data_IF_580380542950
#
_entry.id   IF_580380542950
#
_cell.length_a   1.000
_cell.length_b   1.000
_cell.length_c   1.000
_cell.angle_alpha   90.00
_cell.angle_beta   90.00
_cell.angle_gamma   90.00
#
_symmetry.space_group_name_H-M   'P 1'
#
loop_
_entity.id
_entity.type
_entity.pdbx_description
1 polymer ?
#
# COMPACT_ATOMS: atom_id res chain seq x y z
N UNK A 1 1.87 42.52 -13.62
CA UNK A 1 1.73 40.86 -14.45
C UNK A 1 1.24 40.54 -13.05
N UNK A 2 0.09 39.83 -13.40
CA UNK A 2 -0.10 38.59 -12.47
C UNK A 2 -0.13 37.09 -13.12
N UNK A 3 1.04 36.97 -12.62
CA UNK A 3 1.16 35.28 -12.52
C UNK A 3 0.32 34.33 -11.34
N UNK A 4 -0.92 34.19 -11.91
CA UNK A 4 -1.42 33.19 -11.10
C UNK A 4 -1.11 31.96 -11.47
N UNK A 5 -0.72 31.05 -10.43
CA UNK A 5 0.33 29.85 -10.37
C UNK A 5 -0.54 29.02 -11.08
N UNK A 6 -0.62 28.44 -11.69
CA UNK A 6 -1.40 27.17 -12.36
C UNK A 6 -1.14 25.75 -12.36
N UNK A 7 -0.97 25.25 -10.66
CA UNK A 7 -0.34 24.56 -9.98
C UNK A 7 -1.64 23.82 -9.36
N UNK A 8 -2.76 24.42 -8.95
CA UNK A 8 -3.58 24.21 -8.41
C UNK A 8 -4.86 23.47 -8.93
N UNK A 9 -4.84 23.34 -10.68
CA UNK A 9 -6.03 22.75 -11.60
C UNK A 9 -5.72 21.22 -11.68
N UNK A 10 -4.48 20.49 -11.21
CA UNK A 10 -4.00 19.31 -11.27
C UNK A 10 -4.32 18.34 -10.08
N UNK A 11 -4.61 18.72 -9.06
CA UNK A 11 -5.05 18.00 -7.82
C UNK A 11 -6.12 17.41 -7.77
N UNK A 12 -7.30 17.53 -8.97
CA UNK A 12 -8.79 16.64 -8.53
C UNK A 12 -8.50 15.32 -9.29
N UNK A 13 -8.34 15.48 -10.37
CA UNK A 13 -7.93 14.31 -12.04
C UNK A 13 -7.55 13.28 -11.01
N UNK A 14 -6.72 12.99 -10.43
CA UNK A 14 -5.91 11.70 -9.58
C UNK A 14 -6.36 11.56 -8.71
N UNK A 15 -7.33 12.19 -7.78
CA UNK A 15 -8.38 11.23 -7.24
C UNK A 15 -9.20 10.93 -7.92
N UNK A 16 -9.92 11.52 -9.01
CA UNK A 16 -11.25 10.78 -9.52
C UNK A 16 -10.90 9.80 -10.82
N UNK A 17 -9.28 9.34 -10.75
CA UNK A 17 -9.72 8.09 -11.70
C UNK A 17 -10.44 6.83 -11.05
N UNK A 18 -10.97 6.56 -11.67
CA UNK A 18 -11.13 5.15 -11.16
C UNK A 18 -11.18 3.78 -10.83
N UNK A 19 -9.62 4.17 -11.42
CA UNK A 19 -8.64 3.13 -10.92
C UNK A 19 -8.21 3.68 -9.63
N UNK A 20 -8.32 4.76 -8.75
CA UNK A 20 -8.01 4.95 -7.54
C UNK A 20 -9.48 4.91 -6.63
N UNK A 21 -10.52 4.49 -7.23
CA UNK A 21 -11.98 4.29 -6.73
C UNK A 21 -12.11 2.86 -6.27
N UNK A 22 -11.85 2.11 -7.52
CA UNK A 22 -12.15 0.31 -7.98
C UNK A 22 -10.35 -0.09 -7.24
N UNK A 23 -10.60 -0.69 -5.92
CA UNK A 23 -9.73 -1.59 -5.43
C UNK A 23 -9.20 -2.77 -6.71
N UNK A 24 -9.76 -2.30 -8.10
CA UNK A 24 -9.95 -3.99 -9.05
C UNK A 24 -8.41 -4.11 -9.30
N UNK A 25 -7.73 -3.14 -9.19
CA UNK A 25 -6.16 -3.69 -10.10
C UNK A 25 -5.32 -4.55 -8.40
N UNK A 26 -4.75 -4.22 -6.99
CA UNK A 26 -4.63 -4.52 -6.21
C UNK A 26 -5.07 -5.75 -5.59
N UNK A 27 -6.50 -5.48 -5.06
CA UNK A 27 -7.06 -6.71 -4.49
C UNK A 27 -7.44 -7.99 -5.50
N UNK A 28 -7.68 -7.46 -6.56
CA UNK A 28 -7.84 -8.63 -7.88
C UNK A 28 -6.37 -9.23 -7.93
N UNK A 29 -5.49 -8.72 -7.55
CA UNK A 29 -3.79 -9.68 -7.70
C UNK A 29 -3.88 -9.91 -6.44
N UNK A 30 -3.86 -9.59 -5.27
CA UNK A 30 -3.67 -10.13 -4.04
C UNK A 30 -4.77 -11.41 -3.87
N UNK A 31 -5.96 -11.22 -4.48
CA UNK A 31 -6.84 -12.85 -4.36
C UNK A 31 -6.69 -13.72 -5.82
N UNK A 32 -5.86 -13.42 -6.57
CA UNK A 32 -5.30 -14.58 -7.31
C UNK A 32 -3.82 -14.95 -6.84
N UNK A 33 -2.88 -14.19 -6.30
CA UNK A 33 -1.64 -14.55 -6.15
C UNK A 33 -2.09 -15.51 -4.65
N UNK A 34 -2.78 -15.06 -3.56
CA UNK A 34 -3.06 -15.45 -2.38
C UNK A 34 -4.37 -15.57 -2.12
N UNK A 35 -4.23 -16.97 -2.50
CA UNK A 35 -6.08 -17.18 -2.46
C UNK A 35 -6.41 -17.83 -1.15
N UNK A 36 -5.50 -17.97 -0.34
CA UNK A 36 -5.75 -18.17 1.38
C UNK A 36 -5.61 -16.98 2.22
N UNK A 37 -5.46 -15.99 1.88
CA UNK A 37 -5.93 -14.46 2.65
C UNK A 37 -6.88 -14.49 3.17
N UNK A 38 -7.66 -14.32 4.61
CA UNK A 38 -8.21 -13.82 5.16
C UNK A 38 -9.10 -12.90 4.36
N UNK A 39 -10.62 -12.69 4.07
CA UNK A 39 -11.40 -11.69 3.73
C UNK A 39 -11.07 -10.79 5.29
N UNK A 40 -10.52 -10.85 6.25
CA UNK A 40 -10.01 -9.89 7.31
C UNK A 40 -8.92 -9.13 7.09
N UNK A 41 -8.00 -9.72 6.53
CA UNK A 41 -6.76 -8.95 6.02
C UNK A 41 -6.86 -8.28 4.62
N UNK A 42 -7.67 -8.99 3.77
CA UNK A 42 -8.16 -8.01 2.66
C UNK A 42 -9.00 -6.53 3.09
N UNK A 43 -9.63 -7.04 4.02
CA UNK A 43 -10.42 -5.32 4.45
C UNK A 43 -8.86 -4.37 5.47
N UNK A 44 -8.59 -5.01 6.26
CA UNK A 44 -7.35 -3.95 6.60
C UNK A 44 -6.82 -3.36 5.27
N UNK A 45 -6.63 -4.23 4.13
CA UNK A 45 -5.58 -3.93 3.52
C UNK A 45 -6.28 -2.70 2.12
N UNK A 46 -7.67 -2.62 2.29
CA UNK A 46 -8.87 -1.94 1.58
C UNK A 46 -8.76 -0.64 2.52
N UNK A 47 -9.26 -1.33 3.53
CA UNK A 47 -8.86 0.24 4.62
C UNK A 47 -7.99 1.40 4.63
N UNK A 48 -6.31 0.78 4.63
CA UNK A 48 -5.13 1.19 4.51
C UNK A 48 -5.16 2.34 3.59
N UNK A 49 -5.69 1.96 2.14
CA UNK A 49 -6.08 2.48 0.86
C UNK A 49 -7.18 3.81 1.12
N UNK A 50 -7.96 3.76 1.83
CA UNK A 50 -9.52 5.07 1.91
C UNK A 50 -8.13 6.25 2.03
N UNK A 51 -9.11 6.99 1.10
CA UNK A 51 -8.75 9.13 1.15
C UNK A 51 -8.70 9.23 2.67
N UNK A 52 -9.62 8.63 3.94
CA UNK A 52 -10.07 9.24 5.06
C UNK A 52 -8.71 8.47 5.79
N UNK A 53 -8.08 7.05 5.55
CA UNK A 53 -7.02 6.16 6.17
C UNK A 53 -5.55 7.46 7.24
N UNK A 54 -5.88 7.70 7.95
CA UNK A 54 -5.05 8.71 8.78
C UNK A 54 -4.70 8.09 10.18
N UNK A 55 -4.49 8.83 11.03
CA UNK A 55 -3.87 8.76 12.41
C UNK A 55 -5.03 8.69 13.36
N UNK A 56 -6.73 8.27 13.56
CA UNK A 56 -7.45 8.18 14.07
C UNK A 56 -7.81 6.81 13.82
N UNK A 57 -7.72 6.54 12.11
CA UNK A 57 -7.96 4.88 12.16
C UNK A 57 -7.46 3.73 11.72
N UNK A 58 -6.06 4.52 11.92
CA UNK A 58 -4.77 3.82 12.00
C UNK A 58 -4.95 2.88 13.20
N UNK A 59 -5.17 3.29 14.56
CA UNK A 59 -5.48 2.46 15.80
C UNK A 59 -6.51 1.49 15.65
N UNK A 60 -7.20 1.16 14.59
CA UNK A 60 -8.81 0.30 13.99
C UNK A 60 -7.39 -0.75 13.47
N UNK A 61 -6.24 -0.47 12.84
CA UNK A 61 -5.60 -1.64 11.42
C UNK A 61 -4.63 -2.46 12.08
N UNK A 62 -3.88 -1.90 13.52
CA UNK A 62 -2.95 -2.07 13.81
C UNK A 62 -3.06 -3.69 14.81
N UNK A 63 -4.34 -3.23 15.16
CA UNK A 63 -4.25 -3.93 16.02
C UNK A 63 -4.33 -5.91 15.63
N UNK A 64 -4.64 -6.19 13.86
CA UNK A 64 -5.14 -7.15 13.35
C UNK A 64 -3.42 -7.24 12.45
N UNK A 65 -2.80 -6.21 12.63
CA UNK A 65 -1.53 -6.54 11.87
C UNK A 65 -1.27 -7.96 12.61
N UNK A 66 -0.57 -7.92 13.14
CA UNK A 66 -0.24 -9.58 13.82
C UNK A 66 -0.36 -10.69 12.48
N UNK A 67 -1.92 -10.55 12.83
CA UNK A 67 -2.63 -11.89 12.84
C UNK A 67 -2.59 -12.05 11.24
N UNK A 68 -2.20 -11.19 10.24
CA UNK A 68 -2.34 -10.60 9.11
C UNK A 68 -0.99 -11.06 8.08
N UNK A 69 0.24 -10.06 8.90
CA UNK A 69 1.20 -9.71 8.51
C UNK A 69 2.01 -11.43 7.75
N UNK A 70 1.91 -12.61 8.03
CA UNK A 70 2.33 -13.40 7.90
C UNK A 70 1.56 -13.88 6.59
N UNK A 71 0.45 -13.47 6.03
CA UNK A 71 -0.39 -13.63 4.97
C UNK A 71 0.05 -12.91 3.93
N UNK A 72 0.72 -11.35 4.66
CA UNK A 72 1.01 -10.72 3.16
C UNK A 72 2.92 -10.73 2.90
N UNK A 73 3.43 -11.39 4.03
CA UNK A 73 4.36 -11.69 3.76
C UNK A 73 4.31 -13.28 2.86
N UNK A 74 3.57 -14.18 2.80
CA UNK A 74 3.86 -15.17 1.83
C UNK A 74 2.74 -14.62 0.31
N UNK A 75 1.98 -13.71 0.45
CA UNK A 75 1.49 -12.89 -0.74
C UNK A 75 2.82 -11.94 -1.43
N UNK A 76 3.53 -11.69 -0.62
CA UNK A 76 4.62 -11.17 -1.63
C UNK A 76 5.70 -12.36 -1.97
N UNK A 77 5.98 -13.19 -1.81
CA UNK A 77 6.64 -14.47 -2.05
C UNK A 77 6.04 -14.81 -3.34
N UNK A 78 4.74 -15.16 -3.12
CA UNK A 78 3.94 -15.46 -4.32
C UNK A 78 3.77 -14.65 -5.58
N UNK A 79 4.30 -13.30 -5.26
CA UNK A 79 3.96 -12.44 -6.58
C UNK A 79 5.82 -12.23 -6.70
N UNK A 80 6.38 -12.35 -6.19
CA UNK A 80 7.98 -12.30 -6.69
C UNK A 80 8.90 -13.79 -5.99
N UNK A 81 9.08 -14.45 -6.51
CA UNK A 81 9.26 -15.78 -5.64
C UNK A 81 10.47 -15.83 -4.96
N UNK A 82 11.58 -15.11 -5.75
CA UNK A 82 13.16 -14.49 -5.33
C UNK A 82 13.43 -13.18 -3.97
N UNK A 83 12.13 -13.25 -3.38
CA UNK A 83 11.94 -12.16 -2.26
C UNK A 83 12.31 -12.85 -1.13
N UNK A 84 13.70 -12.60 -1.14
CA UNK A 84 14.50 -13.47 0.65
C UNK A 84 14.83 -12.48 1.55
N UNK A 85 13.72 -11.29 1.97
CA UNK A 85 14.10 -10.40 3.07
C UNK A 85 12.93 -10.75 3.63
N UNK A 86 12.67 -11.48 5.30
CA UNK A 86 12.16 -11.44 6.30
C UNK A 86 12.14 -10.28 6.92
N UNK A 87 10.58 -9.90 6.91
CA UNK A 87 10.80 -8.21 7.67
C UNK A 87 10.43 -8.37 8.78
N UNK A 88 10.86 -7.58 10.02
CA UNK A 88 9.90 -7.53 11.17
C UNK A 88 9.04 -6.68 11.77
N UNK A 89 7.28 -7.22 11.45
CA UNK A 89 6.39 -6.44 11.80
C UNK A 89 6.88 -5.18 12.67
N UNK A 90 6.85 -3.96 11.96
CA UNK A 90 6.64 -3.08 12.84
C UNK A 90 5.89 -3.02 14.10
N UNK A 91 6.03 -2.73 15.38
CA UNK A 91 5.11 -2.71 16.12
C UNK A 91 4.81 -1.66 17.05
N UNK A 92 4.15 -1.59 17.93
CA UNK A 92 3.21 -0.15 18.30
C UNK A 92 3.27 1.02 17.47
N UNK A 93 3.77 2.19 17.75
CA UNK A 93 3.95 3.61 17.01
C UNK A 93 4.52 3.31 15.84
N UNK A 94 5.58 2.31 15.70
CA UNK A 94 6.26 1.90 14.11
C UNK A 94 5.34 1.40 13.39
N UNK A 95 4.22 0.68 13.57
CA UNK A 95 3.28 0.20 12.64
C UNK A 95 2.16 1.07 12.76
N UNK A 96 1.91 1.76 13.39
CA UNK A 96 0.45 2.81 12.90
C UNK A 96 1.64 4.27 11.84
N UNK A 97 3.17 4.24 12.31
CA UNK A 97 3.57 5.19 11.33
C UNK A 97 3.97 4.72 9.51
N UNK A 98 4.37 3.21 10.12
CA UNK A 98 4.29 2.15 8.57
C UNK A 98 3.00 2.11 7.82
N UNK A 99 1.70 2.20 8.33
CA UNK A 99 0.56 1.99 7.92
C UNK A 99 0.24 3.55 6.79
N UNK A 100 0.35 4.61 7.82
CA UNK A 100 0.37 5.81 7.47
C UNK A 100 1.34 6.51 6.66
N UNK A 101 2.15 5.33 5.91
CA UNK A 101 2.91 5.71 4.61
C UNK A 101 2.69 5.40 3.49
N UNK A 102 1.51 4.29 3.61
CA UNK A 102 0.79 3.43 2.13
C UNK A 102 0.01 4.60 1.41
N UNK A 103 -0.32 5.74 2.21
CA UNK A 103 -1.27 6.77 0.73
C UNK A 103 -0.12 7.62 0.10
N UNK A 104 1.03 8.05 0.85
CA UNK A 104 1.86 8.81 0.41
C UNK A 104 3.09 7.98 -0.51
N UNK A 105 3.22 6.93 -0.14
CA UNK A 105 3.64 5.68 -1.70
C UNK A 105 3.28 5.53 -2.51
N UNK A 106 1.37 5.20 -2.46
CA UNK A 106 0.90 5.14 -3.65
C UNK A 106 0.69 6.15 -4.30
N UNK A 107 0.71 7.26 -4.21
CA UNK A 107 1.25 9.10 -4.88
C UNK A 107 2.46 8.74 -5.44
N UNK A 108 3.45 8.36 -4.46
CA UNK A 108 4.31 8.41 -5.20
C UNK A 108 4.63 7.29 -6.12
N UNK A 109 4.58 6.34 -6.23
CA UNK A 109 4.44 5.07 -7.40
C UNK A 109 3.57 5.46 -8.08
N UNK A 110 2.73 6.18 -8.33
CA UNK A 110 1.59 6.45 -9.19
C UNK A 110 2.02 7.15 -10.18
N UNK A 111 2.85 8.31 -9.58
CA UNK A 111 3.92 9.44 -10.21
C UNK A 111 4.87 8.94 -10.82
N UNK A 112 5.73 8.25 -10.26
CA UNK A 112 7.06 7.65 -10.72
C UNK A 112 6.99 5.89 -10.42
N UNK A 113 6.67 5.33 -11.32
CA UNK A 113 6.59 3.73 -11.00
C UNK A 113 7.89 3.04 -10.72
N UNK A 114 8.72 3.92 -11.13
CA UNK A 114 10.48 3.42 -11.06
C UNK A 114 10.75 3.04 -9.69
N UNK A 115 10.19 4.36 -8.74
CA UNK A 115 10.53 4.33 -7.63
C UNK A 115 9.71 3.60 -6.75
N UNK A 116 8.97 2.46 -7.41
CA UNK A 116 8.52 1.38 -6.65
C UNK A 116 9.66 -0.06 -6.28
N UNK A 117 10.54 0.25 -7.42
CA UNK A 117 11.64 -0.69 -7.37
C UNK A 117 12.55 -0.54 -6.19
N UNK A 118 12.83 0.78 -5.60
CA UNK A 118 13.32 1.18 -4.82
C UNK A 118 12.90 0.23 -3.42
N UNK A 119 13.66 -0.62 -2.51
CA UNK A 119 13.25 -1.19 -1.19
C UNK A 119 13.17 -0.15 -0.12
N UNK A 120 12.16 -0.21 0.31
CA UNK A 120 11.93 0.40 1.58
C UNK A 120 12.64 -0.11 2.69
N UNK A 121 13.38 0.80 3.35
CA UNK A 121 14.52 0.53 4.85
C UNK A 121 13.48 -0.09 5.51
N UNK A 122 14.13 -1.46 6.07
CA UNK A 122 13.48 -2.72 7.09
C UNK A 122 12.99 -1.57 7.93
N UNK A 123 13.41 -0.81 8.92
CA UNK A 123 12.95 -0.27 10.34
C UNK A 123 12.20 0.85 9.83
N UNK A 124 11.95 0.49 8.72
CA UNK A 124 10.44 2.15 8.37
C UNK A 124 9.55 1.35 7.64
N UNK A 125 9.54 -0.19 7.26
CA UNK A 125 8.53 -1.18 6.66
C UNK A 125 7.92 -2.16 7.57
N UNK A 126 6.79 -2.66 6.81
CA UNK A 126 5.75 -3.31 7.73
C UNK A 126 5.07 -4.17 6.45
N UNK A 127 4.64 -5.71 6.87
CA UNK A 127 4.32 -6.19 5.68
C UNK A 127 3.63 -5.84 4.41
N UNK A 128 2.44 -5.29 4.95
CA UNK A 128 1.23 -4.42 4.57
C UNK A 128 2.29 -3.84 3.39
N UNK A 129 2.96 -2.63 4.14
CA UNK A 129 3.25 -1.87 3.06
C UNK A 129 4.24 -2.08 1.73
N UNK A 130 5.01 -3.00 2.28
CA UNK A 130 5.97 -3.74 1.16
C UNK A 130 5.01 -4.50 -0.02
N UNK A 131 3.87 -5.27 0.72
CA UNK A 131 2.95 -5.94 -0.71
C UNK A 131 2.35 -4.72 -1.08
N UNK A 132 2.08 -3.74 -0.78
CA UNK A 132 1.74 -2.47 -1.37
C UNK A 132 2.60 -1.94 -2.40
N UNK A 133 3.91 -1.75 -2.56
CA UNK A 133 4.97 -1.62 -3.04
C UNK A 133 5.07 -2.88 -4.31
N UNK A 134 5.64 -4.01 -3.64
CA UNK A 134 5.23 -5.26 -5.10
C UNK A 134 4.07 -4.95 -6.06
N UNK A 135 3.26 -4.91 -5.03
CA UNK A 135 1.89 -4.49 -6.40
C UNK A 135 2.51 -3.39 -7.21
N UNK A 136 2.87 -2.22 -6.57
CA UNK A 136 3.06 -1.42 -7.64
C UNK A 136 4.03 -2.05 -8.23
N UNK A 137 5.21 -3.09 -8.50
CA UNK A 137 6.38 -3.63 -9.53
C UNK A 137 5.55 -3.95 -10.25
N UNK A 138 4.76 -5.28 -9.81
CA UNK A 138 3.79 -5.48 -11.10
C UNK A 138 2.70 -4.99 -11.57
N UNK A 139 2.38 -3.99 -11.23
CA UNK A 139 1.04 -3.36 -12.08
C UNK A 139 1.03 -2.11 -12.36
N UNK A 140 2.55 -1.78 -12.42
CA UNK A 140 2.48 -0.16 -12.46
C UNK A 140 1.48 0.71 -11.69
N UNK A 141 1.20 1.45 -12.72
CA UNK A 141 0.16 2.57 -12.78
C UNK A 141 -1.63 2.14 -12.74
N UNK A 142 -1.76 0.41 -12.63
CA UNK A 142 -2.58 -0.02 -12.54
C UNK A 142 -2.95 -0.79 -10.78
N UNK A 143 -2.00 -0.87 -10.28
CA UNK A 143 -1.78 -0.89 -8.89
C UNK A 143 -2.76 0.12 -8.27
#
# INVERSE_FOLDING_TARGET
MKFISVVALLAPVVLAAPQARDDAGWISLIKEKCPNISEQCIDIAKKVHQPLFGVAEAPQATPLMPECSPAYVECIQNITPDYDVPYPDATGLALTTCLLQIAPDHFRYFLDNESAEIPIPRNQNCALRELHRVVHIELGHLA
#
